data_IF_994983221428
#
_entry.id   IF_994983221428
#
_cell.length_a   1.000
_cell.length_b   1.000
_cell.length_c   1.000
_cell.angle_alpha   90.00
_cell.angle_beta   90.00
_cell.angle_gamma   90.00
#
_symmetry.space_group_name_H-M   'P 1'
#
loop_
_entity.id
_entity.type
_entity.pdbx_description
1 polymer ?
#
# COMPACT_ATOMS: atom_id res chain seq x y z
N UNK A 1 24.01 15.05 -0.03
CA UNK A 1 23.13 15.37 0.58
C UNK A 1 21.53 14.92 0.83
N UNK A 2 21.46 14.43 -0.91
CA UNK A 2 19.83 13.77 -1.14
C UNK A 2 19.77 12.73 -1.42
N UNK A 3 20.70 11.64 -1.15
CA UNK A 3 21.01 10.44 -1.13
C UNK A 3 19.92 9.25 0.05
N UNK A 4 19.76 10.28 1.20
CA UNK A 4 19.08 9.49 2.79
C UNK A 4 17.62 9.88 1.81
N UNK A 5 17.59 10.85 1.98
CA UNK A 5 15.79 11.10 1.26
C UNK A 5 15.39 10.27 0.33
N UNK A 6 15.93 10.56 -0.68
CA UNK A 6 15.66 9.38 -1.66
C UNK A 6 15.56 8.10 -1.57
N UNK A 7 16.81 7.51 -0.72
CA UNK A 7 16.32 5.77 -0.02
C UNK A 7 15.19 5.62 0.78
N UNK A 8 14.60 6.98 1.52
CA UNK A 8 13.52 6.89 2.52
C UNK A 8 12.15 6.91 1.30
N UNK A 9 11.88 7.96 0.16
CA UNK A 9 11.63 8.00 -0.68
C UNK A 9 11.26 6.07 -1.16
N UNK A 10 12.04 6.45 -1.68
CA UNK A 10 12.24 4.74 -2.53
C UNK A 10 11.65 3.69 -1.44
N UNK A 11 11.92 4.05 -0.21
CA UNK A 11 11.58 2.68 0.82
C UNK A 11 10.00 2.50 1.06
N UNK A 12 9.52 4.21 1.16
CA UNK A 12 8.42 4.12 1.76
C UNK A 12 7.17 3.48 0.01
N UNK A 13 7.72 4.18 -0.65
CA UNK A 13 7.07 3.82 -2.24
C UNK A 13 6.91 2.32 -2.67
N UNK A 14 8.02 1.94 -2.04
CA UNK A 14 7.91 0.66 -2.30
C UNK A 14 7.03 -0.38 -1.99
N UNK A 15 6.83 0.00 -0.46
CA UNK A 15 5.23 -0.81 0.52
C UNK A 15 4.37 -0.09 0.36
N UNK A 16 4.55 0.78 -0.08
CA UNK A 16 2.57 1.48 -0.64
C UNK A 16 2.56 0.43 -1.81
N UNK A 17 3.43 0.50 -2.91
CA UNK A 17 3.36 -0.05 -3.87
C UNK A 17 3.00 -1.79 -4.02
N UNK A 18 3.69 -2.02 -3.17
CA UNK A 18 3.28 -3.32 -2.77
C UNK A 18 2.48 -4.03 -1.72
N UNK A 19 1.94 -3.24 -0.99
CA UNK A 19 0.43 -3.20 -0.01
C UNK A 19 -0.51 -2.82 -1.47
N UNK A 20 -0.48 -1.65 -2.53
CA UNK A 20 -1.86 -1.45 -3.36
C UNK A 20 -1.72 -2.53 -3.95
N UNK A 21 -0.91 -3.38 -4.80
CA UNK A 21 -0.98 -4.45 -5.70
C UNK A 21 -1.32 -6.39 -4.89
N UNK A 22 -0.96 -6.44 -3.65
CA UNK A 22 -1.38 -7.28 -2.66
C UNK A 22 -2.86 -7.14 -2.66
N UNK A 23 -3.63 -6.23 -2.44
CA UNK A 23 -4.61 -6.00 -2.38
C UNK A 23 -5.42 -5.60 -3.47
N UNK A 24 -5.22 -5.14 -4.50
CA UNK A 24 -5.89 -4.60 -5.66
C UNK A 24 -5.91 -5.50 -7.08
N UNK A 25 -4.45 -6.56 -6.71
CA UNK A 25 -4.57 -7.74 -7.62
C UNK A 25 -4.18 -8.95 -6.98
N UNK A 26 -3.42 -9.16 -6.33
CA UNK A 26 -3.07 -10.05 -5.89
C UNK A 26 -4.34 -11.21 -5.29
N UNK A 27 -5.31 -10.43 -4.56
CA UNK A 27 -6.20 -10.66 -3.59
C UNK A 27 -7.27 -11.53 -4.55
N UNK A 28 -7.23 -10.96 -5.81
CA UNK A 28 -7.89 -12.06 -6.64
C UNK A 28 -7.63 -13.16 -7.01
N UNK A 29 -6.76 -13.72 -7.30
CA UNK A 29 -5.76 -14.93 -7.85
C UNK A 29 -5.52 -15.40 -6.45
N UNK A 30 -5.63 -15.02 -5.50
CA UNK A 30 -5.44 -15.60 -4.07
C UNK A 30 -6.81 -16.20 -3.59
N UNK A 31 -7.68 -15.25 -3.60
CA UNK A 31 -8.88 -15.98 -3.67
C UNK A 31 -9.28 -17.53 -4.46
N UNK A 32 -9.08 -16.69 -5.60
CA UNK A 32 -9.57 -18.30 -6.49
C UNK A 32 -8.89 -19.50 -6.11
N UNK A 33 -7.47 -19.16 -5.97
CA UNK A 33 -6.50 -20.14 -5.44
C UNK A 33 -6.78 -20.99 -4.27
N UNK A 34 -8.11 -20.42 -3.60
CA UNK A 34 -8.43 -20.73 -1.98
C UNK A 34 -9.68 -21.33 -2.74
N UNK A 35 -10.56 -21.84 -4.09
CA UNK A 35 -10.95 -22.34 -4.29
C UNK A 35 -12.85 -21.72 -4.44
N UNK A 36 -12.30 -20.42 -4.26
CA UNK A 36 -13.89 -19.38 -4.53
C UNK A 36 -14.14 -19.29 -6.10
N UNK A 37 -15.46 -19.21 -6.68
CA UNK A 37 -15.22 -19.02 -7.92
C UNK A 37 -15.22 -17.71 -8.65
N UNK A 38 -14.74 -17.59 -9.67
CA UNK A 38 -13.87 -16.92 -11.02
C UNK A 38 -15.10 -15.67 -10.26
N UNK A 39 -15.83 -15.63 -10.90
CA UNK A 39 -17.10 -14.58 -11.42
C UNK A 39 -17.40 -14.46 -10.04
N UNK A 40 -17.57 -14.78 -9.00
CA UNK A 40 -17.87 -14.12 -8.02
C UNK A 40 -16.85 -13.56 -7.16
N UNK A 41 -15.40 -13.98 -7.17
CA UNK A 41 -14.29 -13.26 -7.01
C UNK A 41 -14.22 -11.82 -8.09
N UNK A 42 -14.53 -12.14 -9.34
CA UNK A 42 -15.14 -10.70 -10.15
C UNK A 42 -15.56 -9.69 -9.35
N UNK A 43 -16.71 -10.01 -9.16
CA UNK A 43 -17.93 -9.29 -8.40
C UNK A 43 -17.35 -8.33 -7.39
N UNK A 44 -17.24 -9.17 -6.04
CA UNK A 44 -16.48 -8.70 -5.02
C UNK A 44 -15.31 -7.65 -4.98
N UNK A 45 -14.63 -8.26 -6.27
CA UNK A 45 -13.41 -7.22 -6.41
C UNK A 45 -14.06 -5.59 -6.94
N UNK A 46 -14.88 -5.98 -7.68
CA UNK A 46 -14.90 -4.48 -8.97
C UNK A 46 -16.05 -3.92 -7.47
N UNK A 47 -16.99 -4.25 -6.54
CA UNK A 47 -17.58 -3.75 -5.73
C UNK A 47 -16.34 -2.96 -4.55
N UNK A 48 -15.45 -3.54 -4.30
CA UNK A 48 -14.45 -3.22 -2.89
C UNK A 48 -13.41 -2.28 -3.56
N UNK A 49 -13.05 -2.31 -5.12
CA UNK A 49 -12.61 -1.55 -5.57
C UNK A 49 -13.40 -0.29 -5.86
N UNK A 50 -14.63 -0.13 -6.38
CA UNK A 50 -15.43 1.12 -6.47
C UNK A 50 -15.75 1.87 -5.31
N UNK A 51 -15.82 0.93 -4.05
CA UNK A 51 -16.20 1.65 -2.71
C UNK A 51 -14.46 2.50 -2.22
N UNK A 52 -13.81 1.77 -2.54
CA UNK A 52 -12.33 2.23 -2.65
C UNK A 52 -11.85 3.37 -3.09
N UNK A 53 -12.65 3.34 -4.50
CA UNK A 53 -12.55 5.41 -5.33
C UNK A 53 -13.47 5.68 -4.32
N UNK A 54 -14.94 5.70 -4.28
CA UNK A 54 -15.52 6.73 -3.55
C UNK A 54 -14.59 7.15 -2.65
N UNK A 55 -14.37 6.79 -1.90
CA UNK A 55 -13.46 6.48 -0.37
C UNK A 55 -12.73 7.67 -0.57
N UNK A 56 -11.64 7.38 -1.39
CA UNK A 56 -10.18 8.50 -1.31
C UNK A 56 -10.34 10.30 -1.18
N UNK A 57 -11.65 11.03 -1.80
CA UNK A 57 -11.75 12.18 -1.22
C UNK A 57 -11.99 12.11 -0.25
N UNK A 58 -12.61 11.42 0.74
CA UNK A 58 -12.93 11.41 2.11
C UNK A 58 -11.55 11.00 2.95
N UNK A 59 -10.69 10.32 2.61
CA UNK A 59 -9.41 9.95 3.60
C UNK A 59 -8.46 10.94 2.96
N UNK A 60 -8.50 11.69 1.59
CA UNK A 60 -7.52 12.57 1.40
C UNK A 60 -8.17 13.70 2.58
N UNK A 61 -9.55 14.35 2.70
CA UNK A 61 -9.65 15.61 3.61
C UNK A 61 -9.37 15.02 4.78
N UNK A 62 -9.73 13.84 4.89
CA UNK A 62 -8.93 13.20 6.91
C UNK A 62 -7.63 13.47 6.82
N UNK A 63 -6.78 13.45 5.85
CA UNK A 63 -5.33 13.00 5.97
C UNK A 63 -4.73 14.73 5.94
N UNK A 64 -5.36 15.92 4.90
CA UNK A 64 -5.11 17.01 5.54
C UNK A 64 -4.99 17.42 6.90
N UNK A 65 -5.98 16.92 7.53
CA UNK A 65 -6.55 17.09 8.87
C UNK A 65 -5.21 16.72 9.88
N UNK A 66 -4.69 15.14 10.16
CA UNK A 66 -4.42 14.71 10.35
C UNK A 66 -3.16 14.93 10.18
N UNK A 67 -2.58 14.99 8.93
CA UNK A 67 -1.49 15.30 8.74
C UNK A 67 -0.82 14.28 7.83
N UNK A 68 0.44 14.25 6.98
CA UNK A 68 0.62 13.44 6.13
C UNK A 68 1.57 12.52 7.01
N UNK A 69 2.50 12.62 7.89
CA UNK A 69 3.08 12.06 8.68
C UNK A 69 2.60 10.93 9.34
N UNK A 70 1.39 11.45 10.14
CA UNK A 70 0.53 10.65 10.57
C UNK A 70 -0.42 9.65 9.91
N UNK A 71 -0.93 10.06 8.95
CA UNK A 71 -1.10 9.41 7.75
C UNK A 71 -0.50 8.01 7.46
N UNK A 72 0.63 8.22 7.14
CA UNK A 72 1.76 7.30 6.64
C UNK A 72 1.92 6.46 7.51
N UNK A 73 1.81 6.97 9.15
CA UNK A 73 2.41 6.18 10.18
C UNK A 73 1.25 5.09 10.73
N UNK A 74 -0.35 5.56 10.43
CA UNK A 74 -1.21 4.61 10.48
C UNK A 74 -1.69 3.68 9.20
N UNK A 75 -1.18 4.08 8.03
CA UNK A 75 -1.04 3.09 6.80
C UNK A 75 -0.37 2.00 7.55
N UNK A 76 1.14 2.30 7.63
CA UNK A 76 1.80 1.66 8.24
C UNK A 76 1.89 0.81 8.96
N UNK A 77 1.19 1.43 10.26
CA UNK A 77 0.64 0.49 11.25
C UNK A 77 -0.08 -0.45 11.32
N UNK A 78 -0.98 -0.01 11.01
CA UNK A 78 -2.33 -0.57 10.70
C UNK A 78 -2.18 -1.69 10.04
N UNK A 79 -2.02 -1.65 8.13
CA UNK A 79 -1.54 -2.46 7.22
C UNK A 79 -0.52 -3.50 7.76
N UNK A 80 0.47 -3.73 8.55
CA UNK A 80 1.41 -4.48 9.18
C UNK A 80 0.53 -5.57 10.60
N UNK A 81 -0.52 -4.56 11.14
CA UNK A 81 -0.90 -5.26 12.08
C UNK A 81 -2.60 -6.20 11.38
N UNK A 82 -3.14 -5.91 10.69
CA UNK A 82 -4.25 -6.60 10.12
C UNK A 82 -3.60 -7.11 8.54
N UNK A 83 -2.61 -7.15 7.95
CA UNK A 83 -2.42 -8.00 6.69
C UNK A 83 -2.51 -9.29 6.89
N UNK A 84 -1.92 -9.58 7.71
CA UNK A 84 -1.37 -11.27 8.15
C UNK A 84 -2.90 -11.95 8.67
N UNK A 85 -3.99 -11.59 9.45
CA UNK A 85 -4.53 -11.92 10.05
C UNK A 85 -5.84 -11.88 8.85
N UNK A 86 -5.75 -10.83 8.25
CA UNK A 86 -6.98 -10.75 7.22
C UNK A 86 -6.74 -11.94 5.93
N UNK A 87 -5.68 -11.44 5.56
CA UNK A 87 -5.69 -12.26 4.57
C UNK A 87 -5.01 -13.49 4.68
N UNK A 88 -4.37 -14.43 5.63
CA UNK A 88 -4.08 -15.84 5.99
C UNK A 88 -5.07 -16.39 6.79
N UNK A 89 -5.85 -15.70 7.51
CA UNK A 89 -6.83 -15.94 8.71
C UNK A 89 -8.13 -16.08 8.01
N UNK A 90 -8.24 -14.50 7.76
CA UNK A 90 -9.85 -14.64 7.58
C UNK A 90 -10.27 -14.94 6.29
N UNK A 91 -9.65 -15.01 5.31
CA UNK A 91 -9.85 -15.11 4.30
C UNK A 91 -10.30 -16.43 3.84
N UNK A 92 -9.46 -17.25 4.51
CA UNK A 92 -9.74 -18.65 4.42
C UNK A 92 -10.77 -19.52 5.68
N UNK A 93 -11.04 -18.36 6.84
CA UNK A 93 -11.91 -18.89 7.62
C UNK A 93 -13.47 -18.40 7.32
N UNK A 94 -13.67 -17.57 6.13
CA UNK A 94 -14.89 -16.93 5.36
C UNK A 94 -14.50 -17.42 4.12
N UNK A 95 -13.77 -18.21 3.74
CA UNK A 95 -13.83 -18.33 1.55
C UNK A 95 -15.04 -18.54 1.28
N UNK A 96 -16.59 -19.39 2.12
CA UNK A 96 -18.16 -19.59 1.99
C UNK A 96 -18.67 -18.59 1.92
N UNK A 97 -18.57 -17.31 2.48
CA UNK A 97 -19.21 -15.71 3.05
C UNK A 97 -18.61 -15.25 1.84
N UNK A 98 -18.82 -14.88 0.70
CA UNK A 98 -18.99 -13.58 -0.25
C UNK A 98 -18.92 -11.62 0.12
N UNK A 99 -19.72 -11.80 1.04
CA UNK A 99 -20.06 -10.69 1.66
C UNK A 99 -18.92 -10.42 2.83
N UNK A 100 -18.53 -11.25 3.78
CA UNK A 100 -17.87 -10.90 4.78
C UNK A 100 -16.21 -10.59 4.24
N UNK A 101 -15.85 -11.82 3.06
CA UNK A 101 -14.57 -11.15 2.25
C UNK A 101 -14.51 -10.35 1.50
N UNK A 102 -15.80 -9.44 1.20
CA UNK A 102 -16.16 -8.04 0.23
C UNK A 102 -15.77 -7.15 0.96
N UNK A 103 -15.90 -7.31 2.86
CA UNK A 103 -16.45 -6.71 3.57
C UNK A 103 -14.26 -6.41 4.58
N UNK A 104 -13.71 -7.40 4.28
CA UNK A 104 -12.52 -7.67 4.92
C UNK A 104 -11.80 -7.06 3.82
N UNK A 105 -12.14 -6.85 2.37
CA UNK A 105 -10.67 -6.36 1.05
C UNK A 105 -11.11 -4.94 1.32
N UNK A 106 -12.54 -3.80 1.38
CA UNK A 106 -12.45 -2.52 1.63
C UNK A 106 -11.97 -2.53 2.79
N UNK A 107 -12.40 -2.95 4.06
CA UNK A 107 -11.63 -2.73 5.19
C UNK A 107 -10.08 -2.89 5.52
N UNK A 108 -9.03 -3.60 4.52
CA UNK A 108 -8.19 -3.21 3.73
C UNK A 108 -7.54 -1.97 2.93
N UNK A 109 -8.39 -2.32 2.14
CA UNK A 109 -8.28 -0.62 1.25
C UNK A 109 -8.77 0.28 2.12
N UNK A 110 -9.19 0.86 3.07
CA UNK A 110 -10.01 1.97 3.57
C UNK A 110 -8.23 2.25 4.79
N UNK A 111 -7.58 0.85 4.84
CA UNK A 111 -6.41 0.97 5.78
C UNK A 111 -4.91 1.66 5.07
N UNK A 112 -5.24 0.99 3.24
CA UNK A 112 -4.36 1.71 2.13
C UNK A 112 -4.65 3.02 1.65
N UNK A 113 -6.15 3.43 2.03
CA UNK A 113 -6.76 4.91 1.26
C UNK A 113 -5.36 6.13 2.18
N UNK A 114 -5.16 5.91 3.67
CA UNK A 114 -4.53 6.78 4.17
C UNK A 114 -2.75 6.37 3.26
N UNK A 115 -2.56 5.85 2.99
CA UNK A 115 -1.24 5.70 1.90
C UNK A 115 -1.82 6.67 0.34
N UNK A 116 -2.84 6.47 -0.14
CA UNK A 116 -2.66 6.20 -1.55
C UNK A 116 -3.24 7.95 -1.96
N UNK A 117 -4.20 8.44 -0.81
CA UNK A 117 -4.42 9.86 -0.80
C UNK A 117 -3.68 10.75 -0.71
N UNK A 118 -2.29 10.79 -0.20
CA UNK A 118 -1.46 11.52 0.13
C UNK A 118 -0.32 11.20 -0.64
N UNK A 119 0.21 10.13 -1.47
CA UNK A 119 1.62 9.69 -1.61
C UNK A 119 2.03 10.37 -3.14
N UNK A 120 1.00 11.13 -3.52
CA UNK A 120 1.25 12.28 -4.84
C UNK A 120 1.61 13.49 -4.15
N UNK A 121 1.39 13.84 -2.97
CA UNK A 121 1.97 15.58 -2.59
C UNK A 121 2.51 15.14 -1.51
N UNK A 122 3.09 14.35 -0.86
CA UNK A 122 4.11 13.85 -0.18
C UNK A 122 5.69 13.73 -1.01
N UNK A 123 5.53 12.81 -2.49
CA UNK A 123 6.24 12.98 -3.48
C UNK A 123 6.93 13.88 -3.89
N UNK A 124 5.50 15.10 -4.51
CA UNK A 124 6.40 16.46 -5.00
C UNK A 124 6.59 17.21 -3.90
N UNK A 125 6.34 17.44 -2.94
CA UNK A 125 7.18 17.84 -1.48
C UNK A 125 9.18 17.68 -1.61
N UNK A 126 9.49 16.23 -1.56
CA UNK A 126 9.99 16.15 -1.65
C UNK A 126 11.53 16.21 -1.97
N UNK A 127 10.89 16.90 -3.81
CA UNK A 127 12.10 17.24 -4.78
C UNK A 127 11.82 18.70 -5.24
N UNK A 128 12.56 19.61 -5.55
CA UNK A 128 13.34 20.52 -5.73
C UNK A 128 11.80 20.67 -7.03
N UNK A 129 11.41 22.05 -7.36
CA UNK A 129 10.70 22.18 -8.65
C UNK A 129 11.14 21.86 -9.69
N UNK A 130 12.45 22.19 -10.02
CA UNK A 130 13.22 22.12 -11.24
C UNK A 130 13.44 20.62 -12.08
N UNK A 131 13.76 19.55 -10.63
CA UNK A 131 13.69 18.19 -10.72
C UNK A 131 12.73 17.64 -10.72
N UNK A 132 11.35 17.70 -10.06
CA UNK A 132 10.34 17.57 -9.72
C UNK A 132 9.71 16.60 -10.25
N UNK A 133 9.01 16.49 -11.36
CA UNK A 133 8.83 15.84 -12.45
C UNK A 133 9.34 13.81 -12.57
N UNK A 134 10.42 14.70 -12.36
CA UNK A 134 11.01 13.84 -13.23
C UNK A 134 11.51 12.93 -12.21
N UNK A 135 12.53 13.43 -10.94
CA UNK A 135 12.67 12.93 -9.54
C UNK A 135 11.16 11.66 -9.40
N UNK A 136 10.13 12.41 -9.19
CA UNK A 136 8.71 11.97 -8.48
C UNK A 136 8.61 10.48 -9.56
N UNK A 137 8.66 10.52 -10.87
CA UNK A 137 8.12 9.74 -11.64
C UNK A 137 9.37 8.62 -12.13
N UNK A 138 10.32 8.74 -12.09
CA UNK A 138 11.64 8.07 -11.98
C UNK A 138 11.62 6.91 -10.58
N UNK A 139 11.50 7.55 -9.38
CA UNK A 139 11.36 7.27 -8.08
C UNK A 139 10.16 6.55 -8.22
N UNK A 140 9.34 6.45 -8.63
CA UNK A 140 8.01 6.05 -8.42
C UNK A 140 8.08 5.05 -9.19
N UNK A 141 8.66 5.21 -10.84
CA UNK A 141 8.52 3.93 -12.20
C UNK A 141 9.54 2.66 -11.30
N UNK A 142 10.67 2.85 -10.44
CA UNK A 142 11.57 1.95 -10.49
C UNK A 142 10.65 1.31 -8.78
N UNK A 143 10.12 1.94 -8.05
CA UNK A 143 9.57 1.43 -6.71
C UNK A 143 9.02 0.43 -7.28
N UNK A 144 7.80 0.91 -8.40
CA UNK A 144 6.26 0.48 -8.78
C UNK A 144 7.14 -1.24 -9.53
N UNK A 145 7.88 -0.79 -10.18
CA UNK A 145 8.40 -1.87 -11.22
C UNK A 145 9.18 -2.80 -10.14
N UNK A 146 10.16 -3.09 -9.50
CA UNK A 146 10.74 -3.56 -8.48
C UNK A 146 10.25 -4.59 -7.58
N UNK A 147 8.99 -3.21 -7.09
CA UNK A 147 8.10 -4.28 -5.49
C UNK A 147 6.39 -3.98 -5.92
N UNK A 148 5.95 -3.41 -6.92
CA UNK A 148 4.37 -3.29 -6.87
C UNK A 148 4.13 -4.65 -8.13
N UNK A 149 4.28 -4.07 -9.17
CA UNK A 149 4.07 -4.88 -10.76
C UNK A 149 4.75 -6.40 -10.29
N UNK A 150 6.02 -6.52 -9.60
CA UNK A 150 6.18 -7.55 -9.54
C UNK A 150 5.36 -8.53 -8.29
N UNK A 151 4.78 -7.79 -7.80
CA UNK A 151 4.16 -8.54 -6.02
C UNK A 151 3.50 -9.41 -6.64
N UNK A 152 2.64 -9.75 -7.61
CA UNK A 152 1.90 -11.13 -7.60
C UNK A 152 2.84 -12.25 -7.98
N UNK A 153 3.25 -11.54 -9.24
CA UNK A 153 4.77 -12.84 -9.76
C UNK A 153 5.63 -13.75 -8.52
N UNK A 154 6.32 -12.48 -7.35
CA UNK A 154 6.71 -12.83 -6.27
C UNK A 154 5.88 -13.73 -5.00
N UNK A 155 4.66 -13.01 -5.03
CA UNK A 155 3.68 -14.38 -4.19
C UNK A 155 3.49 -15.86 -4.61
N UNK A 156 3.53 -15.82 -5.78
CA UNK A 156 3.14 -16.92 -6.56
C UNK A 156 4.29 -17.67 -6.38
N UNK A 157 5.49 -17.00 -6.59
CA UNK A 157 7.00 -18.40 -6.12
C UNK A 157 6.59 -18.61 -4.69
N UNK A 158 6.50 -17.76 -3.85
CA UNK A 158 6.20 -18.16 -2.58
C UNK A 158 5.19 -18.98 -2.69
N UNK A 159 4.17 -19.32 -3.44
CA UNK A 159 3.05 -20.37 -3.03
C UNK A 159 3.17 -21.72 -3.96
N UNK A 160 4.40 -21.40 -5.05
CA UNK A 160 5.09 -22.79 -5.82
C UNK A 160 5.94 -23.31 -4.97
N UNK A 161 6.40 -22.89 -3.54
CA UNK A 161 7.30 -23.46 -3.13
C UNK A 161 6.68 -23.73 -1.48
N UNK A 162 5.70 -23.67 -1.78
CA UNK A 162 4.74 -24.33 -0.73
C UNK A 162 4.61 -23.31 0.48
N UNK A 163 5.14 -22.31 0.58
CA UNK A 163 5.24 -20.72 1.98
C UNK A 163 4.33 -19.73 1.33
N UNK A 164 2.99 -20.13 1.39
CA UNK A 164 2.62 -18.93 0.17
C UNK A 164 2.53 -17.85 1.64
N UNK A 165 2.47 -18.60 2.56
CA UNK A 165 1.55 -17.27 3.86
C UNK A 165 2.71 -16.49 4.36
N UNK A 166 4.19 -16.86 4.44
CA UNK A 166 5.35 -16.50 4.21
C UNK A 166 5.52 -14.87 3.35
N UNK A 167 4.73 -15.25 2.33
CA UNK A 167 4.91 -13.93 1.08
C UNK A 167 4.26 -12.72 2.29
N UNK A 168 3.43 -13.06 2.77
CA UNK A 168 2.31 -11.89 4.04
C UNK A 168 3.46 -11.53 4.84
N UNK A 169 4.34 -12.11 5.52
CA UNK A 169 5.12 -11.60 6.55
C UNK A 169 6.16 -10.79 5.48
N UNK A 170 6.80 -11.13 4.88
CA UNK A 170 7.47 -10.43 3.87
C UNK A 170 6.87 -8.71 3.52
N UNK A 171 5.56 -8.61 3.19
CA UNK A 171 4.82 -7.18 3.36
C UNK A 171 4.89 -7.01 4.75
N UNK A 172 4.47 -7.54 5.78
CA UNK A 172 4.91 -7.02 7.55
C UNK A 172 6.05 -6.53 7.07
N UNK A 173 7.36 -6.82 6.89
CA UNK A 173 8.66 -6.47 7.19
C UNK A 173 8.77 -5.18 6.17
N UNK A 174 8.32 -5.45 4.77
CA UNK A 174 7.90 -4.02 4.57
C UNK A 174 7.37 -2.73 4.63
N UNK A 175 6.37 -3.17 5.57
CA UNK A 175 5.33 -2.01 5.60
C UNK A 175 6.41 -1.48 7.04
N UNK A 176 7.00 -2.50 8.17
CA UNK A 176 7.59 -1.99 9.41
C UNK A 176 8.94 -1.14 8.71
N UNK A 177 9.38 -1.30 7.90
CA UNK A 177 10.82 -0.74 7.27
C UNK A 177 9.81 0.96 6.62
N UNK A 178 8.50 0.93 6.51
CA UNK A 178 7.82 2.18 5.82
C UNK A 178 7.41 2.84 7.12
N UNK A 179 7.17 2.01 8.34
CA UNK A 179 6.91 2.83 9.36
C UNK A 179 8.30 3.48 9.92
N UNK A 180 9.33 2.83 9.90
CA UNK A 180 10.39 3.22 10.33
C UNK A 180 11.21 4.65 9.29
N UNK A 181 10.79 4.17 8.30
CA UNK A 181 11.30 5.31 7.65
C UNK A 181 10.03 6.83 7.72
N UNK A 182 8.71 6.41 7.41
CA UNK A 182 7.70 7.54 7.97
C UNK A 182 8.05 8.40 9.53
N UNK A 183 8.81 7.46 10.25
CA UNK A 183 9.25 8.33 11.91
C UNK A 183 10.36 9.40 11.09
N UNK A 184 11.37 9.12 10.42
CA UNK A 184 12.16 9.97 10.35
C UNK A 184 12.23 10.95 9.06
N UNK A 185 10.51 11.24 8.86
CA UNK A 185 10.02 12.45 7.95
C UNK A 185 9.61 13.36 8.83
N UNK A 186 10.27 14.79 8.21
CA UNK A 186 10.29 15.75 8.57
C UNK A 186 8.63 16.56 8.66
N UNK A 187 8.30 17.03 9.68
CA UNK A 187 6.64 17.31 9.60
C UNK A 187 6.88 18.23 9.06
N UNK A 188 7.52 19.24 8.45
CA UNK A 188 7.72 19.90 7.30
C UNK A 188 8.88 20.06 6.46
N UNK A 189 8.68 20.13 5.24
CA UNK A 189 9.94 20.42 3.87
C UNK A 189 10.57 21.18 4.28
N UNK A 190 12.09 20.89 4.16
CA UNK A 190 13.35 21.74 4.78
C UNK A 190 13.63 23.01 3.78
N UNK A 191 13.30 23.23 2.42
CA UNK A 191 13.15 24.01 1.69
C UNK A 191 12.08 25.69 2.16
N UNK A 192 11.35 25.14 2.43
CA UNK A 192 10.69 26.75 3.27
C UNK A 192 11.43 27.31 4.39
N UNK A 193 12.24 26.45 4.28
CA UNK A 193 13.67 27.58 5.57
C UNK A 193 14.30 28.73 4.80
N UNK A 194 14.33 28.38 4.17
CA UNK A 194 15.43 28.99 2.81
C UNK A 194 15.52 30.31 2.28
N UNK A 195 13.83 30.58 1.83
CA UNK A 195 13.46 31.84 1.55
C UNK A 195 12.98 32.85 2.32
N UNK A 196 13.75 32.94 3.10
CA UNK A 196 13.57 34.06 3.83
C UNK A 196 14.96 34.62 4.61
#
# INVERSE_FOLDING_TARGET
>A
KHWKTFLLVVGYTSAGSLTFYVETVYSKTYLTNLGMDGKTVGYIMTFALFVYMCAQPVFGAISDRIGRRSSMLAFSLLSAIFIYPVMVIGMRAYIDSPIIITLLLIFMMMLLSFYTSISGLVKAEMFPPHVRALGVGFSYAVGNALFGGSAPSVALQFKAAGIENTFFIYVIVMLIICFLCSLALPKKPDYLEHDH
#
